data_IF_095664553631
#
_entry.id   IF_095664553631
#
_cell.length_a   1.000
_cell.length_b   1.000
_cell.length_c   1.000
_cell.angle_alpha   90.00
_cell.angle_beta   90.00
_cell.angle_gamma   90.00
#
_symmetry.space_group_name_H-M   'P 1'
#
loop_
_entity.id
_entity.type
_entity.pdbx_description
1 polymer ?
#
# COMPACT_ATOMS: atom_id res chain seq x y z
N UNK A 1 11.41 -37.03 -11.83
CA UNK A 1 11.63 -35.76 -11.03
C UNK A 1 10.84 -34.81 -11.79
N UNK A 2 9.49 -34.63 -11.27
CA UNK A 2 8.56 -33.68 -11.17
C UNK A 2 8.58 -32.51 -10.07
N UNK A 3 8.36 -31.60 -10.75
CA UNK A 3 8.36 -30.23 -10.19
C UNK A 3 8.39 -29.56 -9.23
N UNK A 4 9.64 -28.65 -9.74
CA UNK A 4 10.15 -27.76 -8.87
C UNK A 4 8.22 -26.33 -8.44
N UNK A 5 7.64 -26.42 -7.66
CA UNK A 5 6.63 -25.83 -7.55
C UNK A 5 7.05 -24.45 -7.32
N UNK A 6 6.42 -23.45 -8.79
CA UNK A 6 7.00 -22.09 -8.88
C UNK A 6 5.77 -21.27 -7.68
N UNK A 7 6.58 -21.41 -6.45
CA UNK A 7 6.27 -20.88 -5.41
C UNK A 7 5.97 -19.38 -5.68
N UNK A 8 4.54 -18.94 -6.12
CA UNK A 8 4.42 -17.43 -6.34
C UNK A 8 5.31 -16.57 -5.35
N UNK A 9 6.14 -15.65 -5.59
CA UNK A 9 6.96 -14.68 -4.89
C UNK A 9 5.78 -14.39 -4.03
N UNK A 10 6.11 -14.32 -2.59
CA UNK A 10 5.57 -13.94 -1.56
C UNK A 10 5.66 -12.46 -1.55
N UNK A 11 4.34 -11.94 -1.55
CA UNK A 11 4.35 -10.37 -1.59
C UNK A 11 4.77 -9.86 -0.28
N UNK A 12 5.80 -8.87 0.17
CA UNK A 12 5.97 -8.77 1.47
C UNK A 12 6.16 -6.91 1.51
N UNK A 13 5.76 -6.34 2.55
CA UNK A 13 5.94 -4.45 1.94
C UNK A 13 7.37 -4.77 3.64
N UNK A 14 8.33 -3.88 2.86
CA UNK A 14 9.57 -3.34 3.86
C UNK A 14 9.83 -2.57 4.50
N UNK A 15 9.39 -1.50 3.51
CA UNK A 15 9.73 0.11 3.92
C UNK A 15 8.41 0.71 3.08
N UNK A 16 8.44 2.04 3.46
CA UNK A 16 7.64 3.27 2.60
C UNK A 16 8.43 4.44 2.69
N UNK A 17 8.88 4.93 1.45
CA UNK A 17 9.78 5.62 0.84
C UNK A 17 10.05 7.14 1.94
N UNK A 18 8.45 7.65 2.40
CA UNK A 18 8.18 8.30 2.94
C UNK A 18 7.35 7.94 4.82
N UNK A 19 8.20 7.75 5.68
CA UNK A 19 7.61 6.50 6.77
C UNK A 19 7.61 7.95 7.97
N UNK A 20 6.60 8.19 8.57
CA UNK A 20 5.10 8.01 7.55
C UNK A 20 5.03 8.73 6.79
N UNK A 21 4.19 7.99 5.51
CA UNK A 21 3.60 9.04 4.41
C UNK A 21 2.61 10.11 4.70
N UNK A 22 2.58 11.13 4.45
CA UNK A 22 1.81 12.26 4.99
C UNK A 22 0.66 12.01 3.75
N UNK A 23 -0.51 12.10 3.56
CA UNK A 23 -1.30 12.20 2.87
C UNK A 23 -2.18 13.67 2.99
N UNK A 24 -2.12 14.83 2.47
CA UNK A 24 -3.31 16.06 2.82
C UNK A 24 -4.65 15.62 2.58
N UNK A 25 -5.09 15.97 3.18
CA UNK A 25 -6.82 16.09 2.31
C UNK A 25 -6.94 16.88 1.27
N UNK A 26 -7.41 16.38 0.13
CA UNK A 26 -7.63 17.07 -1.18
C UNK A 26 -6.01 16.85 -2.13
N UNK A 27 -5.41 16.21 -1.45
CA UNK A 27 -3.94 16.25 -2.48
C UNK A 27 -3.57 15.16 -2.65
N UNK A 28 -3.54 14.59 -4.04
CA UNK A 28 -2.33 13.63 -4.33
C UNK A 28 -1.08 13.23 -3.88
N UNK A 29 -1.07 12.33 -2.93
CA UNK A 29 0.41 12.14 -2.48
C UNK A 29 1.03 11.03 -3.16
N UNK A 30 2.36 11.38 -4.01
CA UNK A 30 3.33 10.02 -4.37
C UNK A 30 3.91 9.57 -3.42
N UNK A 31 4.01 8.48 -3.01
CA UNK A 31 5.32 7.51 -2.27
C UNK A 31 5.50 6.18 -3.50
N UNK A 32 6.65 5.24 -2.39
CA UNK A 32 6.60 3.87 -3.02
C UNK A 32 6.83 3.32 -1.92
N UNK A 33 6.28 1.80 -1.94
CA UNK A 33 6.36 0.51 -1.23
C UNK A 33 7.87 0.40 -1.88
N UNK A 34 8.33 -0.24 -0.94
CA UNK A 34 9.79 -1.08 -0.78
C UNK A 34 8.84 -2.52 0.06
N UNK A 35 9.85 -3.08 -1.49
CA UNK A 35 9.96 -5.18 -1.14
C UNK A 35 10.08 -5.73 -1.42
N UNK A 36 9.19 -6.93 -1.84
CA UNK A 36 9.58 -8.26 -2.49
C UNK A 36 8.07 -9.08 -2.96
N UNK A 37 8.60 -9.46 -4.69
CA UNK A 37 6.85 -10.07 -5.18
C UNK A 37 6.26 -9.37 -5.65
N UNK A 38 6.52 -8.08 -5.66
CA UNK A 38 4.93 -6.99 -6.36
C UNK A 38 5.24 -7.31 -7.77
N UNK A 39 3.78 -7.48 -8.00
CA UNK A 39 2.97 -7.87 -9.43
C UNK A 39 2.26 -6.97 -9.79
N UNK A 40 1.52 -6.93 -10.99
CA UNK A 40 0.85 -5.82 -11.58
C UNK A 40 -0.75 -6.11 -11.22
N UNK A 41 -1.02 -7.34 -10.86
CA UNK A 41 -2.18 -7.35 -10.42
C UNK A 41 -2.81 -7.03 -8.82
N UNK A 42 -1.81 -6.95 -8.02
CA UNK A 42 -2.26 -6.06 -7.10
C UNK A 42 -2.67 -4.93 -6.73
N UNK A 43 -3.85 -4.75 -5.68
CA UNK A 43 -4.42 -3.19 -5.39
C UNK A 43 -3.79 -3.29 -3.98
N UNK A 44 -3.18 -1.73 -3.39
CA UNK A 44 -3.13 -1.24 -2.66
C UNK A 44 -4.14 -0.44 -2.31
N UNK A 45 -3.88 -0.88 -0.89
CA UNK A 45 -5.05 0.28 -0.32
C UNK A 45 -4.58 0.44 1.49
N UNK A 46 -5.40 1.69 1.75
CA UNK A 46 -5.58 2.20 3.52
C UNK A 46 -6.42 1.05 4.27
N UNK A 47 -6.12 0.80 5.13
CA UNK A 47 -6.92 0.33 6.42
C UNK A 47 -6.97 0.79 7.78
N UNK A 48 -8.01 0.47 8.44
CA UNK A 48 -7.31 1.00 9.95
C UNK A 48 -6.65 -0.08 10.42
N UNK A 49 -6.61 -1.01 10.57
CA UNK A 49 -6.21 -2.18 11.50
C UNK A 49 -5.21 -2.91 10.31
N UNK A 50 -4.06 -3.64 11.29
CA UNK A 50 -3.61 -4.63 10.39
C UNK A 50 -3.69 -5.97 9.75
N UNK A 51 -4.74 -6.16 9.73
CA UNK A 51 -5.05 -7.56 8.63
C UNK A 51 -5.66 -7.09 7.63
N UNK A 52 -5.87 -5.39 7.70
CA UNK A 52 -5.96 -5.32 6.39
C UNK A 52 -7.59 -4.83 5.75
N UNK A 53 -8.16 -5.39 7.22
CA UNK A 53 -9.72 -4.97 7.76
C UNK A 53 -9.88 -3.09 7.74
N UNK A 54 -11.63 -3.20 7.28
CA UNK A 54 -11.98 -1.45 7.46
C UNK A 54 -11.12 -0.44 7.18
N UNK A 55 -11.41 -0.79 5.98
CA UNK A 55 -10.46 -0.15 4.57
C UNK A 55 -11.04 1.21 4.47
N UNK A 56 -10.42 2.31 4.48
CA UNK A 56 -10.35 3.59 4.68
C UNK A 56 -10.45 4.75 3.11
N UNK A 57 -11.47 5.51 3.37
CA UNK A 57 -11.56 5.95 1.70
C UNK A 57 -10.20 6.75 1.07
N UNK A 58 -9.44 6.18 0.75
CA UNK A 58 -8.09 6.68 0.56
C UNK A 58 -7.89 5.74 -0.94
N UNK A 59 -7.95 6.60 -2.32
CA UNK A 59 -8.02 5.55 -3.22
C UNK A 59 -6.47 5.86 -3.24
N UNK A 60 -6.16 4.22 -3.60
CA UNK A 60 -4.42 4.41 -4.00
C UNK A 60 -4.06 3.60 -5.17
N UNK A 61 -3.78 4.49 -5.91
CA UNK A 61 -3.36 3.78 -7.83
C UNK A 61 -1.88 3.71 -7.92
N UNK A 62 -1.53 2.60 -8.70
CA UNK A 62 -0.18 2.53 -9.32
C UNK A 62 0.29 3.99 -9.97
N UNK A 63 1.55 4.27 -9.80
CA UNK A 63 1.64 5.11 -10.92
C UNK A 63 2.44 5.07 -12.10
N UNK A 64 1.68 5.49 -12.89
CA UNK A 64 2.01 5.40 -14.15
C UNK A 64 3.11 5.64 -14.29
N UNK A 65 4.12 6.64 -13.88
CA UNK A 65 4.67 7.74 -14.67
C UNK A 65 6.23 6.81 -13.85
N UNK A 66 6.29 6.11 -13.44
CA UNK A 66 7.51 5.44 -12.84
C UNK A 66 7.28 3.53 -13.48
N UNK A 67 8.28 3.32 -13.88
CA UNK A 67 8.48 1.79 -13.73
C UNK A 67 8.66 1.23 -12.36
N UNK A 68 7.50 0.45 -12.32
CA UNK A 68 7.04 -0.49 -11.06
C UNK A 68 8.15 -2.06 -11.21
N UNK A 69 8.49 -2.11 -10.41
CA UNK A 69 9.81 -3.43 -10.28
C UNK A 69 9.52 -4.53 -9.25
N UNK A 70 9.68 -5.53 -8.90
CA UNK A 70 9.67 -6.52 -8.15
C UNK A 70 9.84 -6.17 -6.32
N UNK A 71 10.54 -5.33 -6.53
CA UNK A 71 11.23 -4.88 -5.35
C UNK A 71 10.30 -3.50 -4.91
N UNK A 72 10.57 -2.62 -5.89
CA UNK A 72 9.84 -0.89 -6.05
C UNK A 72 8.07 -1.05 -6.71
N UNK A 73 7.07 -0.84 -5.74
CA UNK A 73 6.22 -0.19 -6.32
C UNK A 73 5.21 1.22 -6.03
N UNK A 74 5.63 1.75 -7.13
CA UNK A 74 5.24 3.72 -6.80
C UNK A 74 3.82 3.78 -6.85
N UNK A 75 3.13 4.71 -6.03
CA UNK A 75 1.50 4.75 -6.20
C UNK A 75 1.48 5.83 -5.43
N UNK A 76 0.49 6.51 -5.87
CA UNK A 76 -0.17 7.72 -5.65
C UNK A 76 -1.80 7.52 -4.38
N UNK A 77 -1.46 8.16 -3.59
CA UNK A 77 -3.01 8.33 -2.55
C UNK A 77 -3.67 9.37 -2.78
N UNK A 78 -4.65 9.09 -2.68
CA UNK A 78 -5.82 10.22 -2.58
C UNK A 78 -7.09 10.10 -1.20
N UNK A 79 -6.49 10.82 -0.24
CA UNK A 79 -7.51 10.66 0.45
C UNK A 79 -9.08 11.35 -0.17
N UNK A 80 -10.48 10.74 0.34
CA UNK A 80 -11.95 11.26 -0.03
C UNK A 80 -11.65 12.65 0.68
N UNK A 81 -12.20 13.30 0.04
CA UNK A 81 -13.32 14.94 0.62
C UNK A 81 -13.86 14.75 1.84
N UNK A 82 -13.30 15.37 2.95
CA UNK A 82 -13.68 15.34 4.33
C UNK A 82 -13.62 14.12 4.74
N UNK A 83 -12.03 13.57 4.54
CA UNK A 83 -11.95 12.72 5.56
C UNK A 83 -11.01 13.28 6.70
N UNK A 84 -11.39 12.90 7.94
CA UNK A 84 -10.75 13.33 8.72
C UNK A 84 -9.18 13.22 9.17
N UNK A 85 -8.71 14.18 9.46
CA UNK A 85 -7.08 13.67 9.74
C UNK A 85 -6.85 12.17 10.53
N UNK A 86 -5.78 11.84 10.63
CA UNK A 86 -5.31 10.44 11.24
C UNK A 86 -4.78 11.22 12.25
N UNK A 87 -4.97 10.37 13.63
CA UNK A 87 -4.04 11.02 15.13
C UNK A 87 -2.73 10.24 14.46
N UNK A 88 -1.40 11.04 14.85
CA UNK A 88 -0.09 10.83 14.31
C UNK A 88 0.19 10.14 15.34
N UNK A 89 0.10 9.63 16.81
CA UNK A 89 0.24 8.65 17.54
C UNK A 89 -0.27 7.07 17.14
N UNK A 90 -1.32 7.32 16.22
CA UNK A 90 -2.32 5.92 15.45
C UNK A 90 -1.97 5.95 13.99
N UNK A 91 -0.83 5.66 13.37
CA UNK A 91 -0.59 5.45 11.90
C UNK A 91 -1.93 4.43 10.95
N UNK A 92 -2.22 4.85 9.83
CA UNK A 92 -3.07 3.77 9.02
C UNK A 92 -2.29 2.62 8.79
N UNK A 93 -2.84 1.46 8.24
CA UNK A 93 -2.20 0.69 7.80
C UNK A 93 -2.61 0.65 5.62
N UNK A 94 -1.00 0.43 5.23
CA UNK A 94 -0.93 0.01 3.86
C UNK A 94 -1.05 -1.19 3.84
N UNK A 95 -2.36 -1.80 3.12
CA UNK A 95 -2.27 -2.85 2.59
C UNK A 95 -1.99 -3.47 1.11
N UNK A 96 -2.15 -4.44 1.16
CA UNK A 96 -1.61 -5.25 -0.69
C UNK A 96 -2.42 -6.62 -0.54
N UNK A 97 -3.41 -6.43 -0.94
CA UNK A 97 -4.62 -7.53 -1.73
C UNK A 97 -3.80 -7.98 -3.27
N UNK A 98 -3.76 -9.56 -3.28
CA UNK A 98 -4.35 -9.98 -4.67
C UNK A 98 -4.81 -11.21 -5.30
N UNK A 99 -6.12 -11.33 -5.84
CA UNK A 99 -7.00 -12.31 -5.84
C UNK A 99 -8.07 -12.16 -4.42
N UNK A 100 -8.13 -10.66 -4.02
CA UNK A 100 -9.16 -10.87 -3.12
C UNK A 100 -8.44 -11.10 -1.93
N UNK A 101 -7.21 -12.02 -1.43
CA UNK A 101 -7.01 -12.05 -0.40
C UNK A 101 -6.32 -11.15 0.11
N UNK A 102 -5.90 -10.26 1.45
CA UNK A 102 -4.64 -9.75 1.97
C UNK A 102 -3.49 -10.47 1.55
N UNK A 103 -2.50 -9.81 1.87
CA UNK A 103 -1.21 -10.39 1.24
C UNK A 103 0.09 -10.00 2.40
N UNK A 104 0.11 -8.73 2.25
CA UNK A 104 0.49 -7.96 3.40
C UNK A 104 0.16 -6.76 3.69
N UNK A 105 0.88 -6.22 5.00
CA UNK A 105 0.23 -4.83 5.61
C UNK A 105 1.22 -3.88 6.62
N UNK A 106 1.33 -2.69 6.15
CA UNK A 106 2.67 -2.10 6.84
C UNK A 106 1.89 -0.86 7.62
N UNK A 107 2.40 -0.66 8.68
CA UNK A 107 1.87 0.71 8.93
C UNK A 107 2.84 1.99 8.98
N UNK A 108 1.79 2.78 8.64
CA UNK A 108 3.30 4.51 8.42
C UNK A 108 1.94 4.91 7.45
N UNK A 109 0.92 5.26 7.29
CA UNK A 109 0.09 5.99 6.44
C UNK A 109 -0.51 7.68 7.03
N UNK A 110 -0.45 8.13 7.18
CA UNK A 110 -1.12 9.88 8.14
C UNK A 110 -1.90 10.21 6.91
N UNK A 111 -3.37 10.58 7.21
CA UNK A 111 -3.91 11.59 6.90
C UNK A 111 -4.08 12.76 7.64
N UNK A 112 -3.62 14.10 6.83
CA UNK A 112 -3.07 15.22 7.23
C UNK A 112 -3.91 16.80 7.15
#
# INVERSE_FOLDING_TARGET
MPDKSAAQPEIKIKYLSDEPVKAPTFKSTYFKLGGSGFVQDMVVYISTKQDGSDKVDVEVLPDDKVVSTDKVWPVVAKPAFGLKPTDPKKPLWVAIKLNNQVKDTYEGFLVV
#
